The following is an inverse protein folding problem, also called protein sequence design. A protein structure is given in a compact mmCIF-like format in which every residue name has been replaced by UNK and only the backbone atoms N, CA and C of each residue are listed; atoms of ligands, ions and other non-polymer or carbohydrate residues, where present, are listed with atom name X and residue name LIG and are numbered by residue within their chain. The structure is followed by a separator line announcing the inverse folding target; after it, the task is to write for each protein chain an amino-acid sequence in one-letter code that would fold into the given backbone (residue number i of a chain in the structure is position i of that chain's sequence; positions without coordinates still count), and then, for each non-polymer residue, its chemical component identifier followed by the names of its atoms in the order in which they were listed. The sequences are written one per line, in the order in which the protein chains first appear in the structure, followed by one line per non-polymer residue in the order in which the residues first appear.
data_IF_017821977238
#
_entry.id   IF_017821977238
#
_cell.length_a   1.000
_cell.length_b   1.000
_cell.length_c   1.000
_cell.angle_alpha   90.00
_cell.angle_beta   90.00
_cell.angle_gamma   90.00
#
_symmetry.space_group_name_H-M   'P 1'
#
loop_
_entity.id
_entity.type
_entity.pdbx_description
1 polymer ?
#
# COMPACT_ATOMS: atom_id res chain seq x y z
N UNK A 1 -20.03 13.71 16.24
CA UNK A 1 -19.31 12.95 16.73
C UNK A 1 -18.53 12.63 15.24
N UNK A 2 -17.32 13.28 15.03
CA UNK A 2 -17.05 12.82 13.97
C UNK A 2 -16.12 11.24 13.60
N UNK A 3 -16.43 10.63 12.60
CA UNK A 3 -16.11 9.02 12.92
C UNK A 3 -14.45 9.08 12.63
N UNK A 4 -13.59 8.93 13.79
CA UNK A 4 -12.29 8.74 13.15
C UNK A 4 -11.96 7.16 12.24
N UNK A 5 -11.02 7.45 11.42
CA UNK A 5 -10.57 6.22 11.21
C UNK A 5 -9.25 5.99 11.42
N UNK A 6 -8.96 4.79 12.17
CA UNK A 6 -7.35 4.36 12.51
C UNK A 6 -6.85 3.49 11.01
N UNK A 7 -6.00 3.72 11.16
CA UNK A 7 -5.31 2.75 9.68
C UNK A 7 -3.79 2.41 10.54
N UNK A 8 -2.92 1.29 10.08
CA UNK A 8 -2.00 0.81 10.54
C UNK A 8 -1.28 -0.25 9.51
N UNK A 9 0.00 0.52 8.99
CA UNK A 9 0.53 -0.02 8.23
C UNK A 9 1.63 -0.61 9.02
N UNK A 10 2.28 -1.99 8.72
CA UNK A 10 3.85 -2.76 8.94
C UNK A 10 4.20 -2.82 7.35
N UNK A 11 5.13 -2.27 7.31
CA UNK A 11 6.56 -2.60 6.46
C UNK A 11 7.77 -3.59 7.42
N UNK A 12 8.61 -3.63 5.89
CA UNK A 12 9.99 -4.12 6.28
C UNK A 12 10.74 -3.78 7.37
N UNK A 13 10.75 -1.96 7.18
CA UNK A 13 11.18 -1.41 8.29
C UNK A 13 10.44 -0.58 9.46
N UNK A 14 9.39 -0.65 9.53
CA UNK A 14 8.42 0.70 10.53
C UNK A 14 7.26 0.24 10.26
N UNK A 15 6.74 0.88 11.55
CA UNK A 15 5.24 0.50 11.96
C UNK A 15 4.71 1.62 11.77
N UNK A 16 3.58 2.34 11.05
CA UNK A 16 3.17 3.35 10.98
C UNK A 16 1.40 3.23 11.38
N UNK A 17 1.09 4.31 12.14
CA UNK A 17 -0.24 4.49 12.64
C UNK A 17 -1.05 5.73 12.21
N UNK A 18 -1.94 6.07 11.73
CA UNK A 18 -2.55 6.96 11.43
C UNK A 18 -4.13 6.79 11.47
N UNK A 19 -4.05 7.98 12.48
CA UNK A 19 -5.78 8.60 12.83
C UNK A 19 -6.01 9.50 12.25
N UNK A 20 -7.62 9.80 11.39
CA UNK A 20 -7.89 10.99 11.10
C UNK A 20 -9.24 11.06 9.95
N UNK A 21 -9.61 11.20 9.65
CA UNK A 21 -11.56 11.36 8.61
C UNK A 21 -11.29 11.95 7.34
N UNK A 22 -11.78 12.17 6.53
CA UNK A 22 -12.18 12.35 5.45
C UNK A 22 -13.44 13.74 5.24
N UNK A 23 -12.47 14.60 4.86
CA UNK A 23 -13.80 15.46 3.89
C UNK A 23 -13.03 16.53 2.78
N UNK A 24 -14.23 16.92 2.22
CA UNK A 24 -13.95 17.52 0.77
C UNK A 24 -12.49 16.93 0.31
N UNK A 25 -12.61 15.54 -0.22
CA UNK A 25 -11.51 14.62 -1.12
C UNK A 25 -10.40 14.71 -0.15
N UNK A 26 -10.22 15.24 1.19
CA UNK A 26 -9.52 15.79 2.31
C UNK A 26 -8.82 14.23 3.19
N UNK A 27 -8.19 14.35 3.42
CA UNK A 27 -7.49 13.10 5.00
C UNK A 27 -7.19 14.26 5.61
N UNK A 28 -7.76 15.01 6.78
CA UNK A 28 -7.47 15.18 8.02
C UNK A 28 -6.76 14.60 8.81
N UNK A 29 -5.26 14.50 9.37
CA UNK A 29 -4.89 13.37 10.51
C UNK A 29 -5.24 14.61 11.43
N UNK A 30 -5.05 13.51 12.65
CA UNK A 30 -5.51 13.94 14.08
C UNK A 30 -4.11 13.34 14.87
N UNK A 31 -3.39 12.49 14.39
CA UNK A 31 -2.24 11.80 14.97
C UNK A 31 -1.76 10.33 14.31
N UNK A 32 -0.40 10.79 14.18
CA UNK A 32 0.40 9.63 13.11
C UNK A 32 1.31 9.72 14.20
N UNK A 33 1.85 8.02 14.45
CA UNK A 33 2.99 7.59 14.97
C UNK A 33 3.73 6.62 13.78
N UNK A 34 4.49 6.85 14.27
CA UNK A 34 6.04 5.86 13.33
C UNK A 34 6.97 4.95 14.35
N UNK A 35 7.32 4.19 13.98
CA UNK A 35 8.25 3.32 14.60
C UNK A 35 9.50 2.67 13.69
N UNK A 36 10.21 2.29 14.09
CA UNK A 36 11.71 1.47 13.54
C UNK A 36 11.57 0.36 14.01
N UNK A 37 11.41 -0.76 13.33
CA UNK A 37 11.23 -2.56 13.28
C UNK A 37 12.35 -3.07 12.65
N UNK A 38 13.54 -2.57 12.02
CA UNK A 38 14.22 -3.58 11.47
C UNK A 38 14.82 -4.50 12.01
N UNK A 39 14.29 -5.85 10.97
CA UNK A 39 15.02 -7.12 11.86
C UNK A 39 13.64 -7.93 12.13
N UNK A 40 12.66 -7.11 12.20
CA UNK A 40 11.19 -8.04 12.81
C UNK A 40 10.11 -8.46 12.07
N UNK A 41 10.67 -7.52 10.92
CA UNK A 41 9.57 -8.24 8.93
C UNK A 41 10.54 -8.29 8.41
N UNK A 42 10.52 -9.48 7.23
CA UNK A 42 11.27 -9.30 6.11
C UNK A 42 10.42 -9.92 5.20
N UNK A 43 10.37 -9.02 3.86
CA UNK A 43 9.89 -10.06 2.12
C UNK A 43 8.15 -9.46 2.67
N UNK A 44 7.71 -8.76 3.41
CA UNK A 44 6.33 -8.89 4.36
C UNK A 44 5.92 -10.24 5.35
N UNK A 45 6.85 -11.43 5.43
CA UNK A 45 6.92 -11.94 6.65
C UNK A 45 7.46 -11.56 8.24
N UNK A 46 6.20 -11.64 9.09
CA UNK A 46 6.86 -11.62 10.53
C UNK A 46 7.65 -12.35 10.93
N UNK A 47 8.76 -11.66 11.48
CA UNK A 47 9.79 -12.71 12.30
C UNK A 47 9.15 -12.69 13.64
N UNK A 48 9.30 -11.59 14.60
CA UNK A 48 9.23 -11.77 15.81
C UNK A 48 7.98 -10.86 16.15
N UNK A 49 7.00 -11.76 16.34
CA UNK A 49 5.43 -11.31 16.92
C UNK A 49 5.32 -10.77 18.30
N UNK A 50 6.18 -10.92 19.34
CA UNK A 50 5.94 -10.58 20.56
C UNK A 50 6.96 -8.84 20.59
N UNK A 51 7.54 -8.98 20.04
CA UNK A 51 8.27 -7.32 19.96
C UNK A 51 7.54 -6.75 19.64
N UNK A 52 7.44 -7.23 17.71
CA UNK A 52 6.62 -6.35 17.40
C UNK A 52 5.10 -5.64 17.76
N UNK A 53 4.26 -6.66 18.49
CA UNK A 53 2.93 -6.77 19.35
C UNK A 53 3.41 -5.27 20.15
N UNK A 54 4.27 -5.57 20.74
CA UNK A 54 4.61 -4.31 21.82
C UNK A 54 4.61 -3.41 21.46
N UNK A 55 5.52 -2.95 20.12
CA UNK A 55 6.03 -1.78 19.72
C UNK A 55 4.14 -1.10 19.22
N UNK A 56 3.85 -1.79 18.39
CA UNK A 56 2.45 -1.07 18.55
C UNK A 56 1.20 -1.23 19.53
N UNK A 57 1.45 -1.48 20.41
CA UNK A 57 0.85 -1.96 21.31
C UNK A 57 1.06 -0.01 22.14
N UNK A 58 2.69 -0.05 22.10
CA UNK A 58 3.02 1.41 22.73
C UNK A 58 2.32 2.58 21.78
N UNK A 59 1.87 2.44 20.89
CA UNK A 59 1.55 3.50 19.48
C UNK A 59 -0.15 3.93 19.95
N UNK A 60 -0.70 2.54 20.50
CA UNK A 60 -2.10 2.73 20.31
C UNK A 60 -2.64 4.13 21.31
N UNK A 61 -2.02 4.50 22.14
CA UNK A 61 -2.67 5.55 23.13
C UNK A 61 -1.93 6.65 22.60
N UNK A 62 -2.37 7.74 22.37
CA UNK A 62 -1.85 9.47 22.33
C UNK A 62 -3.51 10.58 23.04
N UNK A 63 -2.75 11.67 22.62
CA UNK A 63 -3.34 13.09 23.69
C UNK A 63 -3.48 13.59 22.50
N UNK A 64 -4.65 13.63 22.46
CA UNK A 64 -5.63 14.48 21.06
C UNK A 64 -4.73 16.06 21.33
N UNK A 65 -4.22 16.67 20.52
CA UNK A 65 -3.64 18.25 20.67
C UNK A 65 -4.42 19.01 21.12
N UNK A 66 -5.66 18.78 20.60
CA UNK A 66 -6.98 19.83 19.99
C UNK A 66 -7.98 19.98 22.05
N UNK A 67 -8.10 18.65 21.55
CA UNK A 67 -9.45 18.34 23.31
C UNK A 67 -8.94 18.28 24.34
N UNK A 68 -7.49 17.61 23.92
CA UNK A 68 -6.94 17.26 25.43
C UNK A 68 -6.77 15.87 25.81
N UNK A 69 -7.83 15.24 25.52
CA UNK A 69 -8.15 13.84 25.88
C UNK A 69 -7.42 13.13 25.59
N UNK A 70 -7.30 11.63 26.16
CA UNK A 70 -6.63 10.86 26.17
C UNK A 70 -7.33 9.95 25.46
N UNK A 71 -6.99 9.45 23.52
CA UNK A 71 -7.61 8.51 23.18
C UNK A 71 -6.94 6.97 22.74
N UNK A 72 -7.82 6.25 23.00
CA UNK A 72 -6.87 4.56 22.73
C UNK A 72 -7.59 4.13 21.61
N UNK A 73 -6.99 3.47 20.79
CA UNK A 73 -7.28 2.90 19.50
C UNK A 73 -7.70 1.83 19.45
N UNK A 74 -8.58 0.99 19.85
CA UNK A 74 -8.70 -0.25 19.99
C UNK A 74 -9.35 -1.16 18.45
N UNK A 75 -9.68 -0.49 17.67
CA UNK A 75 -10.19 -0.58 16.21
C UNK A 75 -9.45 0.02 14.61
N UNK A 76 -8.79 -0.89 14.18
CA UNK A 76 -8.14 -0.06 12.62
C UNK A 76 -8.34 -1.00 11.37
N UNK A 77 -8.22 -0.02 10.46
CA UNK A 77 -7.57 -0.93 9.07
C UNK A 77 -6.31 -0.90 8.90
N UNK A 78 -6.28 -2.12 8.71
CA UNK A 78 -4.99 -3.16 8.16
C UNK A 78 -4.38 -2.56 7.20
N UNK A 79 -3.45 -2.31 7.18
CA UNK A 79 -2.86 -1.86 5.41
C UNK A 79 -1.28 -3.38 5.32
N UNK A 80 -2.04 -4.43 4.72
CA UNK A 80 -0.93 -5.57 4.35
C UNK A 80 -0.37 -5.20 3.12
N UNK A 81 1.16 -5.94 2.50
CA UNK A 81 1.70 -5.73 1.83
C UNK A 81 1.27 -6.23 0.46
N UNK A 82 1.70 -5.70 -1.01
CA UNK A 82 1.22 -6.25 -2.12
C UNK A 82 1.84 -7.49 -2.62
N UNK A 83 2.85 -8.05 -1.95
CA UNK A 83 3.37 -8.89 -2.49
C UNK A 83 3.02 -10.25 -2.48
N UNK A 84 2.74 -11.51 -3.38
CA UNK A 84 1.78 -12.10 -3.56
C UNK A 84 0.05 -11.68 -3.80
N UNK A 85 -0.09 -10.52 -4.17
CA UNK A 85 -1.49 -9.63 -4.49
C UNK A 85 -2.28 -10.39 -5.91
N UNK A 86 -2.91 -11.49 -5.65
CA UNK A 86 -4.13 -11.68 -6.47
C UNK A 86 -4.99 -11.11 -6.92
N UNK A 87 -5.95 -10.83 -8.10
CA UNK A 87 -6.96 -9.78 -8.60
C UNK A 87 -7.52 -10.76 -9.26
N UNK A 88 -9.11 -10.93 -8.58
CA UNK A 88 -9.74 -11.63 -9.51
C UNK A 88 -10.97 -11.11 -10.15
N UNK A 89 -11.61 -11.28 -11.29
CA UNK A 89 -12.98 -10.43 -11.40
C UNK A 89 -14.03 -11.12 -11.22
N UNK A 90 -14.75 -10.56 -10.38
CA UNK A 90 -15.91 -11.30 -10.16
C UNK A 90 -17.52 -10.40 -11.10
N UNK A 91 -18.71 -11.33 -11.09
CA UNK A 91 -19.82 -10.38 -11.61
C UNK A 91 -21.02 -11.29 -11.32
N UNK A 92 -21.83 -10.87 -10.71
CA UNK A 92 -22.97 -11.30 -9.66
C UNK A 92 -24.03 -10.58 -9.90
N UNK A 93 -24.84 -11.33 -9.96
CA UNK A 93 -26.61 -10.64 -10.23
C UNK A 93 -27.33 -11.38 -9.18
N UNK A 94 -28.10 -10.52 -8.78
CA UNK A 94 -29.33 -11.08 -8.01
C UNK A 94 -30.65 -10.25 -7.79
N UNK A 95 -32.18 -10.30 -7.64
CA UNK A 95 -33.18 -10.05 -8.29
C UNK A 95 -33.54 -9.04 -6.85
N UNK A 96 -33.82 -7.92 -6.97
CA UNK A 96 -34.47 -6.81 -6.26
C UNK A 96 -35.73 -7.05 -5.18
N UNK A 97 -35.43 -7.16 -4.21
CA UNK A 97 -36.27 -7.56 -3.45
C UNK A 97 -37.94 -6.97 -3.23
N UNK A 98 -37.67 -5.66 -3.23
CA UNK A 98 -38.87 -4.74 -3.19
C UNK A 98 -40.13 -4.52 -4.42
N UNK A 99 -41.46 -5.08 -3.97
CA UNK A 99 -42.16 -5.09 -4.76
C UNK A 99 -42.40 -4.08 -5.55
N UNK A 100 -42.21 -3.06 -5.32
CA UNK A 100 -41.88 -1.74 -6.03
C UNK A 100 -40.53 -2.07 -7.15
N UNK A 101 -39.50 -2.90 -7.18
CA UNK A 101 -38.77 -2.90 -8.13
C UNK A 101 -37.71 -1.64 -7.36
N UNK A 102 -37.71 -1.27 -6.28
CA UNK A 102 -36.55 -0.24 -5.74
C UNK A 102 -35.86 -0.71 -4.96
N UNK A 103 -33.96 -0.35 -5.71
CA UNK A 103 -33.19 -0.94 -4.81
C UNK A 103 -32.94 -0.37 -3.49
N UNK A 104 -32.71 -1.48 -2.33
CA UNK A 104 -32.58 -0.75 -1.45
C UNK A 104 -31.38 -1.72 -0.51
N UNK A 105 -30.75 -1.10 0.52
CA UNK A 105 -29.41 -1.65 0.82
C UNK A 105 -29.28 -2.99 0.95
N UNK A 106 -30.47 -3.69 1.38
CA UNK A 106 -30.57 -5.44 1.69
C UNK A 106 -30.16 -6.04 0.23
N UNK A 107 -30.87 -5.21 -1.06
CA UNK A 107 -30.36 -5.82 -2.48
C UNK A 107 -28.65 -5.87 -2.71
N UNK A 108 -28.08 -4.85 -2.18
CA UNK A 108 -26.42 -4.46 -2.25
C UNK A 108 -26.01 -5.48 -1.27
N UNK A 109 -26.19 -5.65 -0.44
CA UNK A 109 -25.71 -6.97 0.89
C UNK A 109 -25.86 -8.08 0.31
N UNK A 110 -26.93 -8.79 -0.67
CA UNK A 110 -27.12 -9.94 -0.92
C UNK A 110 -26.37 -9.75 -2.47
N UNK A 111 -26.26 -8.74 -3.12
CA UNK A 111 -25.57 -9.23 -4.64
C UNK A 111 -23.77 -9.17 -4.31
N UNK A 112 -23.40 -8.75 -3.30
CA UNK A 112 -22.10 -8.92 -2.51
C UNK A 112 -21.44 -9.77 -1.95
N UNK A 113 -23.18 -10.19 -1.21
CA UNK A 113 -22.17 -11.68 -0.31
C UNK A 113 -22.57 -12.67 -1.42
N UNK A 114 -22.81 -12.49 -2.77
CA UNK A 114 -22.68 -13.81 -3.84
C UNK A 114 -21.36 -13.83 -4.35
N UNK A 115 -20.73 -12.45 -4.27
CA UNK A 115 -19.36 -12.41 -4.63
C UNK A 115 -18.41 -12.79 -3.81
N UNK A 116 -18.63 -12.50 -2.31
CA UNK A 116 -18.04 -13.74 -1.01
C UNK A 116 -18.21 -14.89 -1.69
N UNK A 117 -18.60 -15.33 -2.03
CA UNK A 117 -19.03 -17.08 -2.06
C UNK A 117 -17.88 -17.46 -3.31
N UNK A 118 -17.67 -16.65 -4.11
CA UNK A 118 -16.40 -16.53 -5.17
C UNK A 118 -15.44 -17.45 -4.54
N UNK A 119 -15.31 -18.55 -5.44
CA UNK A 119 -14.28 -19.83 -5.26
C UNK A 119 -12.99 -18.96 -5.49
N UNK A 120 -12.31 -19.20 -4.41
CA UNK A 120 -10.56 -18.76 -4.74
C UNK A 120 -10.35 -19.81 -4.62
N UNK A 121 -8.89 -19.55 -5.31
CA UNK A 121 -7.39 -20.35 -4.79
C UNK A 121 -7.29 -21.02 -3.63
N UNK A 122 -6.65 -22.51 -3.38
CA UNK A 122 -6.69 -22.84 -1.90
C UNK A 122 -5.07 -22.01 -1.27
N UNK A 123 -5.28 -22.03 -0.45
CA UNK A 123 -4.24 -21.08 0.64
C UNK A 123 -3.98 -19.77 0.32
N UNK A 124 -5.14 -19.50 -0.34
CA UNK A 124 -5.65 -18.05 -0.99
C UNK A 124 -6.52 -17.38 0.56
N UNK A 125 -6.48 -15.72 0.82
CA UNK A 125 -7.13 -15.79 2.09
C UNK A 125 -7.76 -14.19 1.15
N UNK A 126 -9.21 -13.87 1.27
CA UNK A 126 -9.64 -12.50 0.88
C UNK A 126 -9.06 -11.45 1.36
N UNK A 127 -8.48 -10.75 1.22
CA UNK A 127 -8.55 -9.21 1.99
C UNK A 127 -9.66 -8.29 1.50
N UNK A 128 -9.94 -8.18 0.46
CA UNK A 128 -11.08 -7.13 0.20
C UNK A 128 -11.93 -7.19 -0.83
N UNK A 129 -12.79 -6.44 -1.55
CA UNK A 129 -14.07 -6.62 -2.53
C UNK A 129 -14.38 -5.62 -3.02
N UNK A 130 -13.71 -5.20 -3.81
CA UNK A 130 -14.05 -3.46 -4.89
C UNK A 130 -14.80 -3.91 -5.92
N UNK A 131 -16.08 -3.20 -5.15
CA UNK A 131 -17.19 -2.89 -6.68
C UNK A 131 -16.42 -2.09 -7.58
N UNK A 132 -16.33 -2.42 -8.81
CA UNK A 132 -16.07 -1.30 -9.95
C UNK A 132 -17.30 -0.88 -10.02
N UNK A 133 -18.33 -1.45 -10.32
CA UNK A 133 -20.43 -0.94 -10.99
C UNK A 133 -21.31 -1.46 -10.55
N UNK A 134 -22.03 -0.87 -10.35
CA UNK A 134 -23.29 -1.73 -9.73
C UNK A 134 -24.32 -1.28 -11.86
N UNK A 135 -24.64 -2.11 -12.34
CA UNK A 135 -25.32 -2.63 -13.45
C UNK A 135 -26.84 -2.81 -13.06
N UNK A 136 -27.43 -2.02 -13.88
CA UNK A 136 -29.25 -2.43 -13.35
C UNK A 136 -29.72 -2.69 -14.93
N UNK A 137 -30.83 -2.76 -15.11
CA UNK A 137 -31.61 -3.48 -16.43
C UNK A 137 -31.24 -2.25 -17.14
N UNK A 138 -31.06 -2.28 -18.84
CA UNK A 138 -31.07 -1.74 -19.91
C UNK A 138 -29.57 -1.39 -19.49
N UNK A 139 -28.82 -1.85 -19.07
CA UNK A 139 -27.06 -1.33 -18.91
C UNK A 139 -26.75 -0.06 -18.14
N UNK A 140 -28.08 0.36 -17.69
CA UNK A 140 -27.31 1.43 -16.87
C UNK A 140 -26.50 1.10 -15.47
N UNK A 141 -25.62 2.13 -15.36
CA UNK A 141 -24.35 1.74 -14.86
C UNK A 141 -23.77 2.78 -13.69
N UNK A 142 -23.42 2.50 -12.49
CA UNK A 142 -23.45 3.51 -11.36
C UNK A 142 -21.65 2.49 -10.52
N UNK A 143 -20.97 3.68 -10.46
CA UNK A 143 -20.35 3.56 -9.62
C UNK A 143 -20.66 3.29 -7.87
N UNK A 144 -21.60 4.08 -7.41
CA UNK A 144 -21.70 4.04 -5.93
C UNK A 144 -23.22 3.23 -5.72
N UNK A 145 -23.73 2.10 -5.10
CA UNK A 145 -24.43 1.68 -4.78
C UNK A 145 -26.09 2.50 -5.23
N UNK A 146 -26.54 2.27 -6.15
CA UNK A 146 -27.88 2.87 -6.67
C UNK A 146 -29.09 2.70 -5.86
N UNK A 147 -28.67 3.17 -4.38
CA UNK A 147 -30.24 3.06 -3.64
C UNK A 147 -30.94 4.00 -4.18
N UNK A 148 -32.53 3.71 -3.80
CA UNK A 148 -33.66 4.00 -4.60
C UNK A 148 -33.90 3.93 -6.01
N UNK A 149 -33.00 3.61 -6.99
CA UNK A 149 -32.90 3.42 -8.74
C UNK A 149 -34.30 2.13 -8.50
N UNK A 150 -35.07 2.36 -9.17
CA UNK A 150 -35.81 1.13 -10.27
C UNK A 150 -34.79 0.17 -10.99
N UNK A 151 -35.12 -0.92 -10.62
CA UNK A 151 -34.52 -1.85 -11.49
C UNK A 151 -35.25 -3.47 -10.95
N UNK A 152 -35.42 -4.43 -11.43
CA UNK A 152 -36.12 -5.78 -10.87
C UNK A 152 -34.94 -6.65 -10.45
N UNK A 153 -33.75 -5.77 -11.20
CA UNK A 153 -32.27 -7.13 -11.11
C UNK A 153 -31.14 -6.22 -10.73
N UNK A 154 -30.09 -6.20 -9.69
CA UNK A 154 -29.11 -5.61 -9.64
C UNK A 154 -27.60 -6.45 -9.75
N UNK A 155 -26.79 -5.92 -10.73
CA UNK A 155 -25.78 -6.68 -10.98
C UNK A 155 -24.49 -6.15 -10.30
N UNK A 156 -23.56 -6.65 -9.45
CA UNK A 156 -22.65 -6.19 -9.33
C UNK A 156 -21.36 -6.43 -9.81
N UNK A 157 -20.29 -5.60 -10.63
CA UNK A 157 -19.25 -6.31 -11.16
C UNK A 157 -18.14 -5.57 -9.84
N UNK A 158 -16.98 -6.52 -10.01
CA UNK A 158 -16.16 -6.68 -8.31
C UNK A 158 -14.71 -7.20 -8.82
N UNK A 159 -14.07 -6.74 -8.27
CA UNK A 159 -12.48 -6.93 -7.84
C UNK A 159 -12.50 -8.11 -6.80
N UNK A 160 -12.04 -8.84 -6.76
CA UNK A 160 -11.44 -9.84 -5.50
C UNK A 160 -9.63 -10.04 -5.12
N UNK A 161 -9.58 -8.40 -3.67
CA UNK A 161 -8.55 -9.24 -4.11
C UNK A 161 -7.88 -10.26 -2.94
N UNK A 162 -7.12 -10.63 -3.03
CA UNK A 162 -6.19 -12.03 -2.55
C UNK A 162 -4.75 -12.04 -2.08
N UNK A 163 -4.53 -12.22 -0.95
CA UNK A 163 -3.08 -12.49 -0.78
C UNK A 163 -3.11 -14.53 -0.15
N UNK A 164 -1.85 -14.58 -0.01
CA UNK A 164 -1.39 -16.14 0.87
C UNK A 164 -1.71 -15.86 2.05
N UNK A 165 -2.73 -17.33 2.54
CA UNK A 165 -3.23 -17.02 3.45
C UNK A 165 -2.61 -17.09 4.77
N UNK A 166 -1.46 -17.74 4.89
CA UNK A 166 -0.06 -17.23 5.81
C UNK A 166 0.11 -15.84 6.46
N UNK A 167 0.23 -14.71 5.39
CA UNK A 167 0.09 -13.35 5.43
C UNK A 167 -0.64 -13.22 6.17
N UNK A 168 -2.07 -12.90 5.94
CA UNK A 168 -3.28 -12.46 6.22
C UNK A 168 -3.79 -12.91 7.46
N UNK A 169 -2.94 -14.15 7.79
CA UNK A 169 -3.55 -14.46 8.93
C UNK A 169 -2.56 -14.08 10.37
N UNK A 170 -1.26 -14.22 10.00
CA UNK A 170 0.10 -13.42 10.79
C UNK A 170 -0.24 -12.05 11.00
N UNK A 171 -0.83 -10.87 10.32
CA UNK A 171 -1.07 -10.08 10.70
C UNK A 171 -2.05 -10.13 10.93
N UNK A 172 -3.24 -10.27 10.97
CA UNK A 172 -4.24 -10.28 11.92
C UNK A 172 -3.88 -10.62 13.68
N UNK A 173 -3.30 -11.59 13.68
CA UNK A 173 -2.96 -12.69 14.84
C UNK A 173 -2.07 -10.99 15.65
N UNK A 174 -1.16 -10.56 14.52
CA UNK A 174 -0.61 -9.26 15.58
C UNK A 174 -1.45 -8.62 15.69
N UNK A 175 -2.25 -7.94 14.95
CA UNK A 175 -2.97 -7.06 15.50
C UNK A 175 -3.97 -7.70 16.97
N UNK A 176 -4.06 -8.99 16.82
CA UNK A 176 -5.13 -9.26 18.24
C UNK A 176 -3.94 -9.53 19.12
N UNK A 177 -2.72 -10.03 19.09
CA UNK A 177 -1.64 -9.49 20.35
C UNK A 177 -1.20 -8.17 20.61
N UNK A 178 -2.14 -7.09 19.96
CA UNK A 178 -1.87 -5.58 20.13
C UNK A 178 -3.06 -5.62 20.72
N UNK A 179 -4.15 -6.12 20.53
CA UNK A 179 -5.64 -5.84 21.25
C UNK A 179 -6.22 -4.97 20.58
N UNK A 180 -5.99 -4.79 19.46
CA UNK A 180 -6.82 -3.95 18.28
C UNK A 180 -7.47 -4.77 17.25
N UNK A 181 -8.85 -4.41 16.94
CA UNK A 181 -9.51 -5.15 16.12
C UNK A 181 -9.37 -5.06 14.97
N UNK A 182 -9.33 -5.55 13.84
CA UNK A 182 -9.68 -5.78 12.22
C UNK A 182 -10.57 -5.25 12.19
N UNK A 183 -10.78 -3.97 11.79
CA UNK A 183 -12.45 -3.06 11.17
C UNK A 183 -12.12 -3.60 9.47
N UNK A 184 -11.07 -3.38 8.86
CA UNK A 184 -11.18 -3.47 7.23
C UNK A 184 -9.73 -3.54 6.85
N UNK A 185 -9.19 -4.69 6.07
CA UNK A 185 -8.24 -4.40 5.54
C UNK A 185 -8.16 -4.25 3.93
N UNK A 186 -6.75 -3.70 3.58
CA UNK A 186 -6.35 -3.43 2.17
C UNK A 186 -5.22 -3.65 1.58
N UNK A 187 -5.00 -3.94 0.91
CA UNK A 187 -3.57 -4.10 0.22
C UNK A 187 -3.03 -2.89 -0.20
N UNK A 188 -1.55 -2.87 0.32
CA UNK A 188 -0.85 -1.24 -0.20
C UNK A 188 -1.39 -0.66 -1.02
N UNK A 189 -0.71 -1.26 -2.65
CA UNK A 189 -0.90 -1.03 -3.81
C UNK A 189 -2.66 -0.07 -4.13
N UNK A 190 -3.61 -0.95 -3.46
CA UNK A 190 -4.96 -0.58 -3.58
C UNK A 190 -4.83 0.89 -2.82
N UNK A 191 -4.67 0.52 -1.58
CA UNK A 191 -4.35 2.13 -0.74
C UNK A 191 -3.86 3.03 -1.25
N UNK A 192 -2.89 2.65 -2.33
CA UNK A 192 -1.67 4.21 -2.86
C UNK A 192 -3.24 4.12 -3.69
N UNK A 193 -3.55 3.69 -4.98
CA UNK A 193 -4.55 3.86 -5.74
C UNK A 193 -5.48 5.15 -5.20
N UNK A 194 -6.06 4.33 -4.13
CA UNK A 194 -7.08 5.08 -3.16
C UNK A 194 -6.63 6.84 -3.12
N UNK A 195 -5.53 6.70 -2.32
CA UNK A 195 -4.74 8.20 -2.42
C UNK A 195 -4.55 9.03 -4.19
N UNK A 196 -3.74 8.42 -4.82
CA UNK A 196 -3.79 9.28 -6.36
C UNK A 196 -5.10 9.47 -7.22
N UNK A 197 -6.33 8.95 -6.77
CA UNK A 197 -7.43 9.30 -6.80
C UNK A 197 -7.83 10.66 -6.67
N UNK A 198 -7.11 11.67 -5.27
CA UNK A 198 -7.22 12.66 -5.00
C UNK A 198 -6.20 13.27 -4.97
N UNK A 199 -4.96 13.00 -5.29
CA UNK A 199 -3.85 13.41 -5.73
C UNK A 199 -3.89 14.24 -7.44
N UNK A 200 -3.08 15.79 -7.35
CA UNK A 200 -3.78 16.67 -8.59
C UNK A 200 -2.28 15.55 -9.57
N UNK A 201 -2.86 15.70 -10.81
CA UNK A 201 -2.22 15.71 -11.97
C UNK A 201 -2.02 13.66 -12.33
N UNK A 202 -2.63 12.99 -11.48
CA UNK A 202 -2.50 11.23 -11.33
C UNK A 202 -3.31 10.82 -12.77
N UNK A 203 -2.68 10.00 -13.55
CA UNK A 203 -3.44 9.14 -14.25
C UNK A 203 -4.65 8.19 -13.64
N UNK A 204 -5.63 8.19 -14.45
CA UNK A 204 -6.82 7.08 -13.87
C UNK A 204 -6.19 5.59 -14.45
N UNK A 205 -5.06 5.40 -15.08
CA UNK A 205 -4.65 3.73 -15.43
C UNK A 205 -2.92 4.40 -15.60
N UNK A 206 -2.53 3.36 -14.75
CA UNK A 206 -0.65 3.82 -14.94
C UNK A 206 -0.36 2.03 -14.29
N UNK A 207 1.24 2.24 -14.60
CA UNK A 207 2.04 1.43 -13.99
C UNK A 207 2.53 1.77 -12.40
N UNK A 208 1.99 1.67 -11.51
CA UNK A 208 2.65 2.04 -10.06
C UNK A 208 3.92 0.96 -9.45
N UNK A 209 4.92 1.70 -9.30
CA UNK A 209 6.51 1.42 -9.01
C UNK A 209 5.93 1.55 -7.58
N UNK A 210 5.65 0.77 -6.68
CA UNK A 210 5.73 0.92 -5.06
C UNK A 210 7.82 0.31 -4.65
N UNK A 211 8.40 0.74 -4.53
CA UNK A 211 9.68 0.78 -4.00
C UNK A 211 9.45 0.67 -2.54
N UNK A 212 9.36 -0.73 -1.83
CA UNK A 212 9.79 -0.64 -0.72
C UNK A 212 11.43 -0.69 0.23
N UNK A 213 11.47 -1.75 1.34
CA UNK A 213 12.53 -1.99 1.90
C UNK A 213 13.32 -3.08 0.83
N UNK A 214 12.88 -3.74 1.33
CA UNK A 214 13.58 -5.38 0.72
C UNK A 214 12.94 -5.67 -1.40
N UNK A 215 11.75 -5.53 -1.57
CA UNK A 215 10.88 -6.23 -2.17
C UNK A 215 10.65 -4.57 -3.23
N UNK A 216 9.96 -4.15 -4.33
CA UNK A 216 9.40 -3.50 -5.36
C UNK A 216 8.12 -4.47 -6.25
N UNK A 217 6.87 -3.59 -5.75
CA UNK A 217 5.83 -4.04 -6.51
C UNK A 217 5.79 -3.23 -7.64
N UNK A 218 5.14 -4.25 -8.85
CA UNK A 218 4.92 -3.54 -10.19
C UNK A 218 3.50 -4.14 -9.75
N UNK A 219 2.65 -2.92 -10.37
CA UNK A 219 1.49 -3.31 -10.09
C UNK A 219 0.51 -2.38 -11.31
N UNK A 220 0.01 -2.99 -12.28
CA UNK A 220 -0.83 -2.21 -13.23
C UNK A 220 -2.03 -2.03 -12.93
N UNK A 221 -2.56 -1.19 -13.10
CA UNK A 221 -3.67 -0.10 -12.35
C UNK A 221 -4.67 0.54 -13.50
N UNK A 222 -5.45 0.02 -13.25
CA UNK A 222 -6.46 0.08 -14.22
C UNK A 222 -7.91 0.84 -13.52
N UNK A 223 -8.58 2.22 -14.26
CA UNK A 223 -9.77 2.78 -13.58
C UNK A 223 -9.18 2.84 -11.59
N UNK A 224 -8.16 3.33 -11.82
CA UNK A 224 -7.51 3.95 -9.87
C UNK A 224 -8.06 2.52 -9.18
N UNK A 225 -7.76 1.14 -9.27
CA UNK A 225 -7.51 0.34 -8.79
C UNK A 225 -6.84 -0.88 -9.34
N UNK A 226 -6.30 -1.63 -8.72
CA UNK A 226 -5.03 -3.29 -8.95
C UNK A 226 -5.94 -3.79 -9.90
N UNK A 227 -4.94 -3.97 -10.82
CA UNK A 227 -5.48 -5.02 -12.01
C UNK A 227 -4.73 -6.57 -11.63
N UNK A 228 -3.43 -6.42 -11.84
CA UNK A 228 -2.35 -7.51 -11.54
C UNK A 228 -0.83 -6.66 -10.91
N UNK A 229 -0.14 -8.03 -10.34
CA UNK A 229 1.10 -7.24 -9.64
C UNK A 229 2.19 -8.00 -10.29
N UNK A 230 3.55 -7.94 -10.11
CA UNK A 230 4.45 -8.62 -10.17
C UNK A 230 5.70 -8.08 -9.36
N UNK A 231 6.32 -8.58 -8.15
CA UNK A 231 7.11 -8.55 -7.61
C UNK A 231 8.45 -8.80 -7.40
N UNK A 232 9.51 -8.08 -7.36
CA UNK A 232 10.64 -8.51 -7.47
C UNK A 232 11.79 -8.13 -6.10
N UNK A 233 12.50 -9.26 -5.93
CA UNK A 233 13.14 -9.10 -4.19
C UNK A 233 14.49 -8.16 -5.17
N UNK A 234 14.13 -6.57 -5.02
CA UNK A 234 15.33 -5.31 -4.47
C UNK A 234 14.44 -4.04 -4.19
N UNK A 235 14.84 -3.60 -3.64
CA UNK A 235 14.15 -2.06 -2.69
C UNK A 235 14.99 -1.00 -1.84
N UNK A 236 15.09 -0.26 -1.22
CA UNK A 236 15.92 0.93 -0.65
C UNK A 236 16.82 -0.05 0.65
N UNK A 237 16.51 -1.01 0.67
CA UNK A 237 17.51 -1.32 2.16
C UNK A 237 18.90 -2.33 0.98
N UNK A 238 18.90 -2.89 -0.05
CA UNK A 238 19.73 -3.18 -1.22
C UNK A 238 20.91 -1.93 -1.52
N UNK A 239 20.52 -0.97 -1.97
CA UNK A 239 21.22 0.15 -1.32
C UNK A 239 21.94 0.52 -0.63
N UNK A 240 21.30 0.47 0.50
CA UNK A 240 21.89 0.86 2.42
C UNK A 240 22.63 0.28 2.52
N UNK A 241 22.65 -1.12 2.42
CA UNK A 241 23.03 -2.14 2.60
C UNK A 241 24.89 -1.91 2.17
N UNK A 242 24.50 -1.85 0.51
CA UNK A 242 25.76 -1.48 -0.15
C UNK A 242 26.47 -0.76 -0.35
N UNK A 243 26.01 0.80 0.54
CA UNK A 243 27.14 1.63 0.81
C UNK A 243 27.29 1.32 1.95
N UNK A 244 26.20 0.47 3.10
CA UNK A 244 27.01 0.10 4.46
C UNK A 244 28.25 -0.97 4.38
N UNK A 245 28.13 -1.26 3.83
CA UNK A 245 29.10 -3.12 3.20
C UNK A 245 30.43 -2.51 2.83
N UNK A 246 30.14 -1.26 1.72
CA UNK A 246 31.80 -0.45 1.35
C UNK A 246 32.30 0.49 1.64
N UNK A 247 30.96 1.08 2.91
CA UNK A 247 31.82 2.10 3.43
C UNK A 247 32.42 1.78 5.22
N UNK A 248 31.93 0.24 5.77
CA UNK A 248 32.13 -0.02 7.10
C UNK A 248 31.44 0.78 7.77
N UNK A 249 30.00 1.18 7.39
CA UNK A 249 28.83 1.95 8.31
C UNK A 249 27.92 1.00 8.38
N UNK A 250 27.28 1.27 10.00
CA UNK A 250 25.93 0.52 10.09
C UNK A 250 24.94 1.03 9.02
N UNK A 251 23.92 0.26 8.91
CA UNK A 251 22.48 0.37 8.37
C UNK A 251 21.92 1.72 8.54
N UNK A 252 22.07 2.46 9.55
CA UNK A 252 21.27 3.63 10.23
C UNK A 252 22.73 4.93 9.93
N UNK A 253 23.94 4.59 10.09
CA UNK A 253 24.43 5.00 9.14
C UNK A 253 24.53 5.59 7.29
N UNK A 254 24.49 4.43 7.13
CA UNK A 254 24.73 4.20 5.34
C UNK A 254 23.51 5.12 5.09
N UNK A 255 22.00 4.70 5.65
CA UNK A 255 20.60 5.53 5.62
C UNK A 255 21.05 6.96 6.07
N UNK A 256 21.64 7.43 6.60
CA UNK A 256 22.05 8.97 7.05
C UNK A 256 22.74 9.76 6.12
N UNK A 257 23.33 9.05 5.66
CA UNK A 257 24.41 9.32 4.06
C UNK A 257 23.73 9.66 2.71
N UNK A 258 23.14 8.65 2.47
CA UNK A 258 22.28 8.21 1.43
C UNK A 258 21.36 9.59 1.43
N UNK A 259 20.57 9.14 2.61
CA UNK A 259 20.05 10.78 2.68
C UNK A 259 20.57 12.00 2.37
N UNK A 260 21.15 12.34 3.10
CA UNK A 260 22.05 13.60 2.92
C UNK A 260 22.89 14.18 2.00
N UNK A 261 23.19 13.33 0.77
CA UNK A 261 24.38 13.38 -0.31
C UNK A 261 23.22 12.57 -1.23
N UNK A 262 22.26 11.74 -1.19
CA UNK A 262 21.96 10.98 -2.63
C UNK A 262 23.23 11.25 -3.47
N UNK A 263 22.42 11.17 -4.90
CA UNK A 263 23.29 11.30 -6.03
C UNK A 263 23.53 12.31 -6.81
N UNK A 264 24.71 13.33 -6.51
CA UNK A 264 25.23 14.70 -6.93
C UNK A 264 25.85 14.60 -7.18
N UNK A 265 25.87 15.16 -8.40
CA UNK A 265 27.10 15.00 -10.00
C UNK A 265 27.09 16.36 -10.36
N UNK A 266 27.12 17.53 -9.28
CA UNK A 266 27.53 18.57 -9.38
C UNK A 266 29.15 18.46 -9.11
N UNK A 267 29.75 19.49 -10.02
CA UNK A 267 31.22 19.75 -9.56
C UNK A 267 31.50 20.30 -8.54
N UNK A 268 31.80 19.52 -7.77
CA UNK A 268 32.01 20.07 -5.92
C UNK A 268 33.99 20.97 -6.42
N UNK A 269 33.83 22.21 -6.08
CA UNK A 269 35.15 22.76 -5.73
C UNK A 269 36.31 22.11 -4.58
N UNK A 270 35.22 21.02 -3.92
CA UNK A 270 35.68 21.09 -2.71
C UNK A 270 35.44 19.53 -2.35
N UNK A 271 36.11 18.76 -1.93
CA UNK A 271 35.61 17.25 -1.78
C UNK A 271 35.53 17.02 -0.53
N UNK A 272 34.30 17.05 0.15
CA UNK A 272 34.59 16.57 1.47
C UNK A 272 34.82 15.00 2.05
N UNK A 273 35.14 14.51 3.08
CA UNK A 273 35.62 13.19 3.09
C UNK A 273 33.99 12.75 4.36
N UNK A 274 33.72 11.93 3.21
CA UNK A 274 31.85 11.66 3.71
C UNK A 274 31.61 9.95 4.86
N UNK A 275 33.06 9.35 4.43
CA UNK A 275 33.03 7.84 5.18
C UNK A 275 34.84 7.77 5.43
N UNK A 276 34.83 7.09 6.39
CA UNK A 276 36.54 6.35 6.30
C UNK A 276 36.38 4.85 6.24
N UNK A 277 37.10 4.56 5.47
CA UNK A 277 37.09 2.97 5.10
C UNK A 277 38.58 2.10 5.88
N UNK A 278 39.11 0.75 6.31
CA UNK A 278 39.70 0.61 6.70
C UNK A 278 39.87 -0.69 5.54
N UNK A 279 40.85 -0.82 4.52
CA UNK A 279 40.87 -2.02 3.95
C UNK A 279 42.58 -2.85 3.72
N UNK A 280 42.73 -3.77 4.32
CA UNK A 280 43.82 -4.31 4.32
C UNK A 280 44.40 -3.45 5.34
N UNK A 281 44.16 -2.75 6.50
CA UNK A 281 44.82 -2.35 7.20
C UNK A 281 45.06 -0.17 6.58
N UNK A 282 44.58 -0.24 5.60
CA UNK A 282 45.03 1.02 4.95
C UNK A 282 43.38 1.70 5.10
N UNK A 283 43.68 3.07 5.86
CA UNK A 283 42.80 3.97 5.91
C UNK A 283 42.64 4.87 4.56
N UNK A 284 41.47 4.02 3.91
CA UNK A 284 40.88 5.58 2.83
C UNK A 284 39.35 5.86 2.66
N UNK A 285 40.09 7.32 2.44
CA UNK A 285 38.80 8.52 2.59
C UNK A 285 38.08 8.44 1.37
N UNK A 286 36.57 8.42 2.09
CA UNK A 286 35.96 8.05 0.77
C UNK A 286 34.90 9.67 0.67
N UNK A 287 34.73 10.34 -0.29
CA UNK A 287 34.17 11.42 -1.02
C UNK A 287 32.71 11.03 -1.57
N UNK A 288 31.86 12.42 -2.07
CA UNK A 288 30.85 11.97 -2.75
C UNK A 288 30.90 11.19 -3.89
N UNK A 289 31.96 11.54 -4.51
CA UNK A 289 31.69 10.85 -5.85
C UNK A 289 31.60 9.34 -5.70
N UNK A 290 32.63 8.74 -4.66
CA UNK A 290 32.49 7.43 -4.56
C UNK A 290 31.36 6.91 -3.96
N UNK A 291 30.19 7.86 -3.38
CA UNK A 291 29.22 6.94 -2.76
C UNK A 291 27.90 7.27 -4.25
N UNK A 292 28.19 8.51 -5.03
CA UNK A 292 27.69 8.34 -6.67
C UNK A 292 28.13 7.21 -7.29
N UNK A 293 28.83 6.76 -7.41
CA UNK A 293 29.51 5.21 -8.32
C UNK A 293 28.71 4.07 -7.58
N UNK A 294 28.90 4.02 -6.38
CA UNK A 294 27.71 3.44 -5.31
C UNK A 294 26.32 3.26 -5.75
N UNK A 295 25.88 4.07 -6.10
CA UNK A 295 24.30 4.66 -5.79
C UNK A 295 24.09 4.22 -7.67
N UNK A 296 24.88 4.65 -8.71
CA UNK A 296 24.47 4.63 -9.90
C UNK A 296 24.72 3.03 -10.58
N UNK A 297 25.60 2.35 -9.84
CA UNK A 297 26.23 1.38 -10.22
C UNK A 297 24.75 0.28 -9.84
N UNK A 298 24.44 0.30 -8.44
CA UNK A 298 22.92 -0.05 -8.56
C UNK A 298 22.24 -0.24 -8.94
N UNK A 299 21.32 1.28 -9.34
CA UNK A 299 20.38 1.83 -9.64
C UNK A 299 20.15 1.30 -11.44
N UNK A 300 21.62 1.20 -11.91
CA UNK A 300 21.26 1.63 -13.20
C UNK A 300 21.56 -0.03 -13.75
N UNK A 301 22.79 -1.03 -13.41
CA UNK A 301 22.58 -2.26 -13.31
C UNK A 301 22.23 -3.36 -12.76
N UNK A 302 21.68 -2.92 -11.16
CA UNK A 302 21.24 -4.26 -10.29
C UNK A 302 19.48 -4.17 -10.46
N UNK A 303 19.00 -2.63 -9.95
CA UNK A 303 17.68 -2.45 -9.60
C UNK A 303 17.07 -2.08 -11.18
N UNK A 304 17.03 -1.80 -12.23
CA UNK A 304 16.67 -1.53 -13.36
C UNK A 304 16.69 -2.76 -14.12
N UNK A 305 17.44 -3.29 -13.70
CA UNK A 305 17.64 -5.13 -14.48
C UNK A 305 16.64 -5.83 -14.11
N UNK A 306 16.66 -5.49 -12.77
CA UNK A 306 15.19 -6.60 -12.21
C UNK A 306 13.94 -5.97 -12.31
N UNK A 307 13.78 -4.75 -12.50
CA UNK A 307 12.96 -3.82 -12.87
C UNK A 307 12.07 -3.99 -14.34
N UNK A 308 13.44 -4.51 -15.40
CA UNK A 308 12.60 -4.55 -16.90
C UNK A 308 12.24 -6.22 -16.58
N UNK A 309 12.89 -7.25 -16.13
CA UNK A 309 12.79 -8.16 -15.84
C UNK A 309 11.22 -8.55 -15.54
N UNK A 310 10.88 -7.98 -14.67
CA UNK A 310 9.29 -7.85 -13.72
C UNK A 310 8.44 -7.19 -14.73
N UNK A 311 8.84 -5.98 -15.00
CA UNK A 311 7.89 -5.31 -16.02
C UNK A 311 7.48 -6.25 -17.15
N UNK A 312 8.48 -6.42 -18.24
CA UNK A 312 8.13 -7.36 -19.20
C UNK A 312 7.08 -8.77 -18.69
N UNK A 313 7.27 -9.49 -17.54
CA UNK A 313 6.71 -10.16 -16.89
C UNK A 313 5.27 -9.77 -16.39
N UNK A 314 4.90 -8.76 -15.99
CA UNK A 314 3.51 -7.91 -15.85
C UNK A 314 2.79 -7.26 -17.48
N UNK A 315 3.67 -7.28 -18.31
CA UNK A 315 2.85 -6.61 -19.63
C UNK A 315 2.97 -7.81 -20.45
N UNK A 316 3.34 -9.19 -20.27
CA UNK A 316 3.11 -10.54 -21.11
C UNK A 316 1.76 -10.52 -21.34
N UNK A 317 1.31 -10.08 -22.83
CA UNK A 317 0.15 -10.36 -23.64
C UNK A 317 -0.97 -9.03 -23.54
N UNK A 318 -0.58 -8.05 -23.00
CA UNK A 318 -0.74 -6.49 -23.29
C UNK A 318 -0.60 -6.36 -24.01
N UNK A 319 -1.23 -5.25 -24.96
CA UNK A 319 -1.06 -4.85 -26.08
C UNK A 319 0.11 -2.97 -25.93
N UNK A 320 0.30 -2.85 -26.97
CA UNK A 320 1.61 -1.95 -26.72
C UNK A 320 0.95 -0.42 -25.86
N UNK A 321 -0.46 -0.16 -26.15
CA UNK A 321 -0.56 0.74 -25.66
C UNK A 321 -1.17 0.45 -24.13
N UNK A 322 -1.20 -0.72 -23.41
CA UNK A 322 -1.04 -0.91 -21.85
C UNK A 322 0.66 -0.74 -21.59
N UNK A 323 1.42 -1.69 -22.22
CA UNK A 323 2.93 -1.05 -22.26
C UNK A 323 3.42 0.37 -21.98
N UNK A 324 2.62 1.54 -22.55
CA UNK A 324 3.02 3.12 -23.04
C UNK A 324 2.15 3.52 -21.97
N UNK A 325 1.54 3.34 -20.71
CA UNK A 325 1.04 3.48 -19.71
C UNK A 325 1.87 4.00 -18.69
N UNK A 326 1.26 5.86 -18.09
CA UNK A 326 2.28 6.40 -17.39
C UNK A 326 3.25 5.35 -15.76
N UNK A 327 4.08 5.76 -15.77
CA UNK A 327 4.61 5.02 -14.52
C UNK A 327 5.07 6.27 -13.52
N UNK A 328 4.09 5.41 -12.48
CA UNK A 328 3.95 6.47 -11.18
C UNK A 328 5.48 5.69 -9.77
N UNK A 329 6.00 6.61 -9.72
CA UNK A 329 6.74 5.77 -8.74
C UNK A 329 6.60 6.69 -7.46
N UNK A 330 6.37 5.46 -6.17
CA UNK A 330 6.23 5.72 -4.82
C UNK A 330 7.40 4.70 -4.00
N UNK A 331 7.43 5.14 -3.10
CA UNK A 331 8.07 4.50 -1.21
C UNK A 331 9.34 5.50 -1.24
N UNK A 332 10.16 4.99 -0.61
CA UNK A 332 11.42 5.96 0.12
C UNK A 332 12.20 5.88 -0.79
N UNK A 333 12.91 5.25 -1.67
CA UNK A 333 14.23 5.35 -2.69
C UNK A 333 13.92 6.61 -3.49
N UNK A 334 12.31 7.07 -3.97
CA UNK A 334 11.94 8.22 -4.87
C UNK A 334 12.34 9.34 -4.37
N UNK A 335 12.57 9.36 -2.66
CA UNK A 335 13.19 10.71 -1.84
C UNK A 335 14.74 10.91 -2.38
N UNK A 336 15.41 9.81 -2.67
CA UNK A 336 16.94 10.10 -2.63
C UNK A 336 17.15 11.24 -3.78
N UNK A 337 17.98 11.86 -3.51
CA UNK A 337 18.06 13.45 -4.23
C UNK A 337 19.15 12.64 -5.65
N UNK A 338 18.76 12.60 -6.65
CA UNK A 338 19.27 12.51 -8.11
C UNK A 338 18.45 11.31 -8.67
N UNK A 339 17.39 10.54 -8.17
CA UNK A 339 17.07 9.51 -8.24
C UNK A 339 16.00 9.70 -9.39
N UNK A 340 15.30 10.85 -9.61
CA UNK A 340 14.41 11.53 -10.99
C UNK A 340 15.07 11.27 -12.03
N UNK A 341 16.47 12.06 -12.11
CA UNK A 341 17.25 12.25 -13.01
C UNK A 341 17.28 10.73 -13.61
N UNK A 342 17.94 9.79 -12.72
CA UNK A 342 17.73 8.70 -13.42
C UNK A 342 16.74 7.80 -14.05
N UNK A 343 16.09 7.96 -13.63
CA UNK A 343 14.46 7.64 -13.86
C UNK A 343 14.15 8.11 -14.95
N UNK A 344 14.24 9.48 -15.26
CA UNK A 344 14.18 10.25 -16.20
C UNK A 344 15.07 9.97 -17.58
N UNK A 345 16.40 9.50 -17.33
CA UNK A 345 17.27 8.87 -18.16
C UNK A 345 17.10 7.37 -19.15
N UNK A 346 16.34 7.24 -17.98
CA UNK A 346 16.33 5.77 -18.00
C UNK A 346 14.62 5.01 -19.20
N UNK A 347 14.27 6.05 -18.28
CA UNK A 347 12.42 6.10 -19.24
C UNK A 347 12.50 7.03 -20.48
N UNK A 348 13.54 7.91 -21.02
CA UNK A 348 13.41 9.18 -22.09
C UNK A 348 12.14 9.26 -23.60
N UNK A 349 12.22 7.57 -23.73
CA UNK A 349 11.10 7.98 -24.70
C UNK A 349 9.98 7.68 -24.72
N UNK A 350 9.30 7.00 -24.01
CA UNK A 350 8.06 6.25 -24.11
C UNK A 350 7.18 6.06 -22.91
N UNK A 351 7.68 6.80 -21.61
CA UNK A 351 6.41 6.75 -20.49
C UNK A 351 6.34 8.38 -19.87
N UNK A 352 5.23 8.85 -19.83
CA UNK A 352 5.15 9.53 -18.82
C UNK A 352 5.41 9.55 -17.49
N UNK A 353 6.43 10.15 -16.67
CA UNK A 353 6.50 10.04 -14.75
C UNK A 353 5.87 10.80 -14.10
N UNK A 354 5.29 9.93 -12.97
CA UNK A 354 4.70 10.30 -11.89
C UNK A 354 5.66 10.34 -10.66
N UNK A 355 5.55 10.89 -9.28
CA UNK A 355 5.70 10.56 -8.34
C UNK A 355 4.58 11.02 -7.63
N UNK A 356 3.92 10.02 -6.63
CA UNK A 356 2.78 10.19 -5.83
C UNK A 356 3.60 10.79 -4.13
N UNK A 357 3.41 11.74 -3.89
CA UNK A 357 3.55 12.85 -2.76
C UNK A 357 2.10 13.05 -2.01
N UNK A 358 1.79 12.37 -0.80
CA UNK A 358 0.74 12.66 0.26
C UNK A 358 1.00 14.03 0.93
N UNK A 359 -0.03 15.06 0.77
CA UNK A 359 -0.55 16.54 0.93
C UNK A 359 -0.54 16.67 2.21
N UNK A 360 -1.13 15.41 3.04
CA UNK A 360 -1.53 15.76 4.23
C UNK A 360 -0.85 16.41 5.20
N UNK A 361 -0.86 17.56 5.98
CA UNK A 361 -0.53 17.86 7.16
C UNK A 361 0.11 16.88 8.53
N UNK A 362 1.70 16.73 8.24
CA UNK A 362 1.98 15.58 9.23
C UNK A 362 2.66 14.41 9.08
N UNK A 363 1.89 14.03 7.40
CA UNK A 363 2.36 13.20 6.71
C UNK A 363 2.86 13.43 5.48
N UNK A 364 3.48 14.36 4.67
CA UNK A 364 4.15 14.66 3.55
C UNK A 364 4.67 13.46 2.79
N UNK A 365 5.37 12.52 3.56
CA UNK A 365 6.50 11.66 3.11
C UNK A 365 5.53 10.87 2.01
N UNK A 366 6.10 10.13 1.55
CA UNK A 366 5.99 9.27 0.49
C UNK A 366 5.25 7.74 1.56
N UNK A 367 5.91 7.55 2.61
CA UNK A 367 6.27 5.88 2.61
C UNK A 367 4.60 6.18 3.73
N UNK A 368 4.00 7.07 4.08
CA UNK A 368 2.93 7.34 3.86
C UNK A 368 1.45 7.35 3.14
N UNK A 369 1.98 7.34 2.12
CA UNK A 369 0.84 7.27 0.87
C UNK A 369 -0.02 5.81 1.10
N UNK A 370 0.63 4.72 1.55
CA UNK A 370 -0.54 3.85 1.54
C UNK A 370 -1.34 3.72 2.79
N UNK A 371 -1.01 4.24 3.91
CA UNK A 371 -2.10 4.44 5.42
C UNK A 371 -2.75 5.63 4.99
N UNK A 372 -2.22 6.67 4.16
CA UNK A 372 -3.18 8.00 4.30
C UNK A 372 -4.38 7.11 3.06
N UNK A 373 -3.86 6.64 2.25
CA UNK A 373 -5.18 6.04 1.38
C UNK A 373 -5.72 5.04 1.91
N UNK A 374 -5.47 4.22 2.98
CA UNK A 374 -6.19 3.50 3.71
C UNK A 374 -7.45 4.14 4.76
N UNK A 375 -6.61 5.52 4.53
CA UNK A 375 -8.04 6.08 5.49
C UNK A 375 -8.97 6.91 4.47
N UNK A 376 -8.38 6.88 3.10
CA UNK A 376 -9.45 7.33 2.11
C UNK A 376 -10.81 6.05 1.70
N UNK A 377 -10.17 4.92 1.59
CA UNK A 377 -10.41 3.82 1.40
C UNK A 377 -11.44 3.32 2.19
N UNK A 378 -11.11 3.57 3.53
CA UNK A 378 -12.20 2.68 4.59
C UNK A 378 -12.97 4.36 4.90
N UNK A 379 -13.32 5.30 4.35
CA UNK A 379 -14.24 6.91 4.81
C UNK A 379 -15.35 6.08 3.54
N UNK A 380 -15.37 5.81 2.61
CA UNK A 380 -15.91 5.04 1.24
C UNK A 380 -17.05 3.69 1.61
N UNK A 381 -16.41 3.07 2.85
CA UNK A 381 -17.35 2.05 2.71
C UNK A 381 -18.11 1.81 4.38
N UNK A 382 -18.57 3.23 5.23
CA UNK A 382 -18.92 2.99 5.92
C UNK A 382 -20.27 1.81 5.99
N UNK A 383 -19.83 0.91 6.49
CA UNK A 383 -21.30 -0.25 6.89
C UNK A 383 -21.58 -1.11 5.65
N UNK A 384 -21.02 -1.00 4.88
CA UNK A 384 -21.40 -2.29 3.65
C UNK A 384 -21.12 -3.72 3.34
N UNK A 385 -19.35 -3.40 3.36
CA UNK A 385 -18.68 -4.96 3.08
C UNK A 385 -18.08 -5.66 4.61
N UNK A 386 -17.14 -4.48 5.46
CA UNK A 386 -16.36 -5.14 6.67
C UNK A 386 -17.64 -5.60 7.70
N UNK A 387 -19.04 -4.95 7.89
CA UNK A 387 -20.22 -5.08 8.73
C UNK A 387 -20.68 -6.69 8.45
N UNK A 388 -21.23 -7.33 7.33
CA UNK A 388 -21.79 -8.19 6.73
C UNK A 388 -20.60 -9.86 7.16
N UNK A 389 -19.30 -9.09 6.32
CA UNK A 389 -18.43 -10.42 7.36
C UNK A 389 -18.54 -10.66 8.93
N UNK A 390 -18.40 -9.91 9.69
CA UNK A 390 -18.58 -9.92 11.01
C UNK A 390 -19.90 -10.53 11.56
N UNK A 391 -20.80 -10.41 11.03
CA UNK A 391 -22.19 -10.58 11.13
C UNK A 391 -22.10 -11.83 10.62
N UNK A 392 -21.80 -12.48 9.62
CA UNK A 392 -21.49 -13.83 8.77
C UNK A 392 -21.04 -14.64 9.75
N UNK A 393 -19.80 -14.85 10.05
CA UNK A 393 -19.03 -15.37 11.19
C UNK A 393 -19.31 -15.16 12.46
N UNK A 394 -19.84 -14.39 12.88
CA UNK A 394 -21.09 -13.87 14.23
C UNK A 394 -22.16 -15.67 14.34
N UNK A 395 -22.78 -15.45 13.21
CA UNK A 395 -24.05 -16.54 13.01
C UNK A 395 -23.49 -17.60 12.86
N UNK A 396 -22.08 -17.95 12.32
CA UNK A 396 -21.83 -19.37 11.86
C UNK A 396 -20.89 -19.53 13.07
N UNK A 397 -20.53 -18.90 14.16
CA UNK A 397 -19.98 -19.34 15.46
C UNK A 397 -21.32 -19.82 16.31
N UNK A 398 -21.76 -18.86 16.53
CA UNK A 398 -23.63 -19.13 17.21
C UNK A 398 -24.10 -20.35 16.80
N UNK A 399 -23.96 -20.95 15.64
CA UNK A 399 -24.56 -22.28 15.49
C UNK A 399 -23.68 -23.57 15.81
N UNK A 400 -22.71 -23.50 15.43
CA UNK A 400 -21.28 -24.42 15.73
C UNK A 400 -21.66 -23.89 17.53
N UNK A 401 -22.02 -23.45 18.48
CA UNK A 401 -22.05 -23.24 20.02
C UNK A 401 -23.39 -23.64 20.67
N UNK A 402 -24.45 -24.13 19.61
CA UNK A 402 -25.46 -24.69 19.96
C UNK A 402 -25.53 -26.15 19.67
N UNK A 403 -24.64 -26.87 18.39
CA UNK A 403 -24.45 -28.28 18.32
C UNK A 403 -23.50 -28.70 19.12
#
# INVERSE_FOLDING_TARGET
MENYISAIEISDTEVRLAVGYVTDNKVNLIHVAQRPIIGLVSHGEIIDFQTLSSIISSMKEFKDETTKEKITINEATLVLPSNGLNVFQSSKTTNVVSPYSLIAQIDIENVISLVQKEAIPSGSEVVDIIPDAFVLEKGRSFINPPINEKSNNITVKAKIHTLPAHIVNDYKRLLELSRIKVRRMAVSSYAICELAKYSENMPQSFILADIGADITNLTLVGNSAPFETVSFMCGAADLINKVGEKFGLSYSDALELISKYGLDERPLTYKPVIATTFVNGIETQNDPESLNSIIKKFILEEYFSKFDVAFDTLMKGYPDNVRNLPIVFEGGLTKMFGFDGLVKDKFKANSSIHYLEPTCIGARDTSFSAIIGAIFASSKYKGTLSDTRLKSNQLERNKNDKE
#
